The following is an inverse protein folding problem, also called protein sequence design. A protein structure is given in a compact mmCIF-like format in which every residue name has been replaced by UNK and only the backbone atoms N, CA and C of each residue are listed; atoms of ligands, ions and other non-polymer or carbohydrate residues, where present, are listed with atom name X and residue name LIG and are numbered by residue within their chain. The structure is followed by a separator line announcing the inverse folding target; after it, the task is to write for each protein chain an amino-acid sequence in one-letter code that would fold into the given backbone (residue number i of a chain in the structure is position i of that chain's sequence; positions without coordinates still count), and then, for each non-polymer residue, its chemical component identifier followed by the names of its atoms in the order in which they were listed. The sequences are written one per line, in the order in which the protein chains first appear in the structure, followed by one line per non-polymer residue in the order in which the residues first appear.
data_IF_018455397648
#
_entry.id   IF_018455397648
#
_cell.length_a   1.000
_cell.length_b   1.000
_cell.length_c   1.000
_cell.angle_alpha   90.00
_cell.angle_beta   90.00
_cell.angle_gamma   90.00
#
_symmetry.space_group_name_H-M   'P 1'
#
loop_
_entity.id
_entity.type
_entity.pdbx_description
1 polymer ?
#
# COMPACT_ATOMS: atom_id res chain seq x y z
N UNK A 1 22.61 -3.03 9.91
CA UNK A 1 22.61 -1.92 9.05
C UNK A 1 21.29 -1.77 8.38
N UNK A 2 20.26 -3.39 8.45
CA UNK A 2 19.24 -3.48 8.49
C UNK A 2 18.21 -3.18 9.59
N UNK A 3 18.45 -1.69 10.19
CA UNK A 3 17.71 -1.42 11.40
C UNK A 3 16.44 -0.05 10.47
N UNK A 4 17.54 0.61 9.24
CA UNK A 4 16.86 1.84 8.63
C UNK A 4 15.53 1.12 7.87
N UNK A 5 16.19 0.09 6.97
CA UNK A 5 15.07 -0.19 5.76
C UNK A 5 13.90 -1.27 7.29
N UNK A 6 14.11 -1.77 8.15
CA UNK A 6 12.88 -2.21 8.64
C UNK A 6 12.46 -1.37 9.54
N UNK A 7 12.86 -0.27 10.18
CA UNK A 7 12.36 0.75 10.75
C UNK A 7 11.25 1.36 9.53
N UNK A 8 11.70 2.01 8.60
CA UNK A 8 10.80 2.38 7.66
C UNK A 8 9.58 1.70 7.16
N UNK A 9 9.96 0.35 7.25
CA UNK A 9 9.27 -0.62 6.54
C UNK A 9 7.70 -0.67 7.66
N UNK A 10 7.89 -0.92 9.14
CA UNK A 10 7.12 -0.71 9.73
C UNK A 10 6.22 0.53 9.87
N UNK A 11 7.10 1.42 9.94
CA UNK A 11 6.28 2.69 9.61
C UNK A 11 4.98 2.99 8.57
N UNK A 12 5.77 2.27 7.21
CA UNK A 12 5.22 1.83 6.28
C UNK A 12 3.12 0.92 6.51
N UNK A 13 4.32 -0.07 7.14
CA UNK A 13 2.78 -0.75 7.57
C UNK A 13 1.98 0.15 8.30
N UNK A 14 2.18 0.38 9.27
CA UNK A 14 1.62 1.23 10.06
C UNK A 14 0.64 2.09 9.51
N UNK A 15 0.82 3.15 8.65
CA UNK A 15 0.43 3.83 7.58
C UNK A 15 -0.31 3.27 6.86
N UNK A 16 0.05 2.43 6.39
CA UNK A 16 -0.72 1.40 5.53
C UNK A 16 -2.10 0.78 5.89
N UNK A 17 -2.09 0.08 7.32
CA UNK A 17 -2.94 -0.32 7.76
C UNK A 17 -4.27 1.08 8.18
N UNK A 18 -3.54 2.13 8.48
CA UNK A 18 -4.76 3.67 9.36
C UNK A 18 -5.43 3.92 7.74
N UNK A 19 -4.47 3.38 6.33
CA UNK A 19 -4.81 3.92 5.62
C UNK A 19 -6.34 3.07 4.93
N UNK A 20 -6.12 1.89 4.92
CA UNK A 20 -6.88 0.66 4.98
C UNK A 20 -8.16 0.67 5.94
N UNK A 21 -7.74 0.84 6.92
CA UNK A 21 -8.91 1.05 7.84
C UNK A 21 -9.98 2.19 7.67
N UNK A 22 -9.32 3.83 7.38
CA UNK A 22 -10.09 4.31 6.78
C UNK A 22 -10.98 4.34 5.54
N UNK A 23 -10.48 3.65 5.06
CA UNK A 23 -11.55 3.15 3.85
C UNK A 23 -12.61 2.12 4.22
N UNK A 24 -12.13 1.42 4.88
CA UNK A 24 -12.78 0.02 5.20
C UNK A 24 -14.33 1.30 5.69
N UNK A 25 -13.67 1.73 7.10
CA UNK A 25 -14.66 2.34 8.01
C UNK A 25 -15.36 3.55 7.05
N UNK A 26 -15.28 4.13 6.07
CA UNK A 26 -16.07 4.63 5.40
C UNK A 26 -17.02 3.62 4.15
N UNK A 27 -16.71 2.39 3.79
CA UNK A 27 -17.58 1.52 3.03
C UNK A 27 -18.51 0.76 4.19
N UNK A 28 -18.59 1.23 5.59
CA UNK A 28 -19.21 0.26 6.12
C UNK A 28 -19.85 1.54 6.53
N UNK A 29 -19.80 2.78 6.81
CA UNK A 29 -20.97 4.05 6.76
C UNK A 29 -21.65 3.67 5.95
N UNK A 30 -21.53 3.68 4.31
CA UNK A 30 -22.23 3.85 3.38
C UNK A 30 -22.82 2.76 3.37
N UNK A 31 -22.54 1.30 3.77
CA UNK A 31 -23.61 0.45 3.66
C UNK A 31 -24.56 0.56 4.78
N UNK A 32 -24.26 1.03 5.96
CA UNK A 32 -25.46 1.09 7.02
C UNK A 32 -26.31 2.74 6.49
N UNK A 33 -25.72 3.59 5.59
CA UNK A 33 -26.72 4.39 5.09
C UNK A 33 -27.55 4.22 4.06
N UNK A 34 -27.08 2.70 2.97
CA UNK A 34 -27.63 2.65 2.27
C UNK A 34 -28.74 1.15 2.70
N UNK A 35 -28.75 0.50 3.80
CA UNK A 35 -29.47 -0.26 4.59
C UNK A 35 -30.63 0.87 4.77
N UNK A 36 -30.69 1.85 5.52
CA UNK A 36 -31.16 2.82 5.91
C UNK A 36 -32.77 2.98 4.86
N UNK A 37 -31.78 3.35 4.06
CA UNK A 37 -32.56 4.11 2.59
C UNK A 37 -33.38 2.62 2.16
N UNK A 38 -33.15 1.61 2.23
CA UNK A 38 -34.23 0.19 2.22
C UNK A 38 -33.81 -0.21 0.80
N UNK A 39 -32.05 -0.46 0.88
CA UNK A 39 -31.29 -0.88 -0.30
C UNK A 39 -31.16 -1.84 0.03
N UNK A 40 -31.05 -2.82 -1.23
CA UNK A 40 -30.98 -4.79 -0.53
C UNK A 40 -29.30 -4.76 -0.52
N UNK A 41 -29.02 -6.18 0.07
CA UNK A 41 -27.31 -6.32 0.16
C UNK A 41 -26.53 -6.29 -1.62
N UNK A 42 -27.92 -6.95 -2.65
CA UNK A 42 -26.87 -6.86 -3.97
C UNK A 42 -26.83 -5.56 -4.17
N UNK A 43 -27.72 -4.65 -4.08
CA UNK A 43 -27.33 -3.09 -5.04
C UNK A 43 -25.99 -2.16 -4.19
N UNK A 44 -25.94 -2.81 -2.75
CA UNK A 44 -25.36 -2.28 -1.99
C UNK A 44 -23.70 -3.16 -2.49
N UNK A 45 -23.68 -3.59 -2.82
CA UNK A 45 -22.59 -4.40 -2.98
C UNK A 45 -22.40 -4.22 -4.53
N UNK A 46 -23.07 -3.97 -5.44
CA UNK A 46 -22.72 -3.61 -6.57
C UNK A 46 -22.78 -2.07 -6.55
N UNK A 47 -22.86 -1.63 -5.73
CA UNK A 47 -22.65 0.13 -5.73
C UNK A 47 -21.03 -0.05 -5.34
N UNK A 48 -20.56 -0.54 -4.07
CA UNK A 48 -19.45 -0.46 -3.79
C UNK A 48 -18.67 -0.96 -4.57
N UNK A 49 -18.30 -1.95 -5.41
CA UNK A 49 -17.90 -2.36 -6.40
C UNK A 49 -17.45 -1.37 -7.58
N UNK A 50 -18.85 -1.00 -8.02
CA UNK A 50 -18.70 0.14 -9.56
C UNK A 50 -17.82 0.93 -8.99
N UNK A 51 -17.68 1.68 -7.33
CA UNK A 51 -17.67 2.98 -7.12
C UNK A 51 -16.26 3.08 -6.02
N UNK A 52 -15.53 1.97 -5.51
CA UNK A 52 -14.59 2.23 -4.56
C UNK A 52 -13.62 1.07 -4.92
N UNK A 53 -14.12 -0.16 -5.02
CA UNK A 53 -12.76 -1.03 -5.10
C UNK A 53 -12.55 -0.93 -6.35
N UNK A 54 -10.97 -1.90 -6.31
CA UNK A 54 -10.47 -2.23 -5.14
C UNK A 54 -10.11 -1.26 -4.40
N UNK A 55 -9.79 -1.32 -2.61
CA UNK A 55 -9.74 -0.76 -1.63
C UNK A 55 -8.34 -0.20 -2.17
N UNK A 56 -6.89 -1.23 -2.64
CA UNK A 56 -6.34 -0.64 -2.88
C UNK A 56 -5.69 0.61 -4.21
N UNK A 57 -6.50 0.66 -4.77
CA UNK A 57 -6.69 1.67 -5.70
C UNK A 57 -7.29 3.02 -5.15
N UNK A 58 -7.82 3.30 -3.57
CA UNK A 58 -8.16 4.42 -3.31
C UNK A 58 -6.96 5.49 -3.20
N UNK A 59 -7.77 6.67 -2.94
CA UNK A 59 -6.75 7.51 -3.06
C UNK A 59 -5.75 7.85 -1.76
N UNK A 60 -5.92 7.78 -0.55
CA UNK A 60 -5.44 6.68 0.58
C UNK A 60 -4.65 6.06 0.89
N UNK A 61 -5.04 4.96 0.24
CA UNK A 61 -3.89 3.89 -0.11
C UNK A 61 -2.85 4.25 -0.73
N UNK A 62 -2.98 4.80 -2.08
CA UNK A 62 -2.43 4.95 -3.17
C UNK A 62 -1.08 6.09 -2.61
N UNK A 63 -1.66 6.60 -1.98
CA UNK A 63 -0.82 7.61 -1.21
C UNK A 63 0.14 7.49 -0.28
N UNK A 64 -0.27 6.70 0.60
CA UNK A 64 0.83 6.36 1.18
C UNK A 64 1.47 5.04 0.67
N UNK A 65 1.14 4.56 -0.20
CA UNK A 65 2.08 3.52 -0.72
C UNK A 65 3.02 3.77 -1.80
N UNK A 66 3.01 5.25 -2.56
CA UNK A 66 3.76 6.20 -3.03
C UNK A 66 4.78 6.70 -2.50
N UNK A 67 4.12 7.29 -1.38
CA UNK A 67 4.93 7.75 -0.19
C UNK A 67 6.51 6.46 0.11
N UNK A 68 5.99 5.50 0.66
CA UNK A 68 6.96 4.47 1.13
C UNK A 68 7.92 4.46 -0.28
N UNK A 69 6.96 4.40 -1.11
CA UNK A 69 8.23 3.55 -2.55
C UNK A 69 8.96 5.05 -2.55
N UNK A 70 9.50 6.13 -2.55
CA UNK A 70 9.67 7.04 -2.64
C UNK A 70 10.59 7.43 -1.34
N UNK A 71 10.38 6.82 0.01
CA UNK A 71 11.17 7.21 0.91
C UNK A 71 12.38 6.36 0.87
N UNK A 72 11.93 4.49 0.33
CA UNK A 72 12.95 3.84 -0.15
C UNK A 72 13.78 4.03 -1.31
N UNK A 73 13.39 4.33 -2.07
CA UNK A 73 14.44 4.53 -3.05
C UNK A 73 15.10 5.90 -2.69
N UNK A 74 14.74 6.66 -2.08
CA UNK A 74 15.80 8.29 -1.45
C UNK A 74 16.67 7.62 -0.52
N UNK A 75 16.19 6.33 0.57
CA UNK A 75 17.32 5.76 1.33
C UNK A 75 18.40 5.06 0.47
N UNK A 76 17.99 4.48 -0.56
CA UNK A 76 18.86 3.68 -1.62
C UNK A 76 19.80 4.73 -1.85
N UNK A 77 19.83 5.92 -2.69
CA UNK A 77 20.49 7.17 -3.30
C UNK A 77 20.93 7.43 -2.05
N UNK A 78 20.96 7.52 -0.63
CA UNK A 78 21.51 8.20 0.26
C UNK A 78 23.02 7.47 0.81
N UNK A 79 22.48 5.55 0.65
CA UNK A 79 23.52 4.93 0.98
C UNK A 79 24.73 5.10 -0.12
N UNK A 80 24.01 5.02 -1.78
CA UNK A 80 25.46 4.99 -2.88
C UNK A 80 26.12 5.65 -2.22
N UNK A 81 25.61 7.67 -2.00
CA UNK A 81 26.42 8.76 -1.78
C UNK A 81 27.14 8.41 -0.86
N UNK A 82 26.94 7.58 0.10
CA UNK A 82 27.60 7.38 1.75
C UNK A 82 28.90 6.49 1.24
N UNK A 83 29.07 5.62 0.01
CA UNK A 83 30.14 4.50 -0.24
C UNK A 83 29.13 3.22 0.12
N UNK A 84 28.02 3.40 0.36
CA UNK A 84 26.99 1.19 1.14
C UNK A 84 26.45 1.23 -0.29
N UNK A 85 26.68 -0.05 -0.54
CA UNK A 85 26.40 -1.05 -1.41
C UNK A 85 24.78 -1.64 -0.94
N UNK A 86 24.07 -0.88 -0.11
CA UNK A 86 22.79 -1.66 0.51
C UNK A 86 21.99 -0.73 -0.44
N UNK A 87 21.02 -1.33 -0.69
CA UNK A 87 20.20 -1.94 -1.69
C UNK A 87 18.80 -2.25 -1.14
N UNK A 88 17.38 -2.02 -1.44
CA UNK A 88 16.17 -2.81 -1.62
C UNK A 88 15.83 -1.88 -2.37
N UNK A 89 15.19 -3.17 -3.66
CA UNK A 89 14.00 -2.51 -4.08
C UNK A 89 12.82 -1.52 -3.83
N UNK A 90 12.57 -0.90 -4.67
CA UNK A 90 10.99 -0.77 -3.45
C UNK A 90 9.85 -0.84 -3.80
N UNK A 91 9.58 -1.79 -5.05
CA UNK A 91 8.64 -3.04 -5.45
C UNK A 91 8.70 -4.18 -4.16
N UNK A 92 9.90 -4.75 -4.02
CA UNK A 92 10.39 -5.69 -2.93
C UNK A 92 9.82 -4.94 -1.35
N UNK A 93 10.06 -4.21 -1.25
CA UNK A 93 9.94 -3.07 0.24
C UNK A 93 8.21 -3.06 -0.05
N UNK A 94 7.64 -2.41 -0.82
CA UNK A 94 6.38 -2.26 -0.71
C UNK A 94 5.47 -3.68 -0.63
N UNK A 95 5.47 -4.54 -1.43
CA UNK A 95 4.67 -5.37 -1.61
C UNK A 95 5.34 -6.71 -1.13
N UNK A 96 6.81 -6.81 -1.34
CA UNK A 96 7.07 -8.56 -0.91
C UNK A 96 7.20 -8.49 0.42
N UNK A 97 7.48 -7.79 0.77
CA UNK A 97 7.72 -7.75 2.19
C UNK A 97 6.77 -7.65 3.54
N UNK A 98 5.56 -7.34 2.79
CA UNK A 98 4.01 -7.96 2.97
C UNK A 98 3.87 -8.88 3.70
N UNK A 99 4.21 -10.12 2.80
CA UNK A 99 4.07 -11.16 2.77
C UNK A 99 4.99 -12.13 4.10
N UNK A 100 5.70 -11.16 4.62
CA UNK A 100 6.64 -11.89 5.90
C UNK A 100 5.57 -11.95 7.07
N UNK A 101 5.74 -12.88 7.85
CA UNK A 101 4.96 -13.15 9.04
C UNK A 101 3.29 -13.34 8.74
N UNK A 102 3.11 -13.50 8.15
CA UNK A 102 1.90 -14.39 7.96
C UNK A 102 0.71 -13.71 7.90
N UNK A 103 1.32 -11.89 7.44
CA UNK A 103 0.32 -11.04 6.75
C UNK A 103 -0.67 -10.55 8.02
N UNK A 104 -0.61 -10.25 9.06
CA UNK A 104 -1.73 -10.52 9.82
C UNK A 104 -2.91 -9.37 9.91
N UNK A 105 -2.58 -7.96 8.84
CA UNK A 105 -3.21 -7.22 8.32
C UNK A 105 -4.08 -7.30 7.12
N UNK A 106 -3.76 -8.63 6.49
CA UNK A 106 -4.15 -8.95 5.36
C UNK A 106 -4.31 -8.17 3.98
N UNK A 107 -2.89 -7.05 4.22
CA UNK A 107 -2.23 -5.75 3.54
C UNK A 107 -2.01 -6.36 2.36
N UNK A 108 -0.81 -7.64 2.27
CA UNK A 108 -0.40 -8.05 1.02
C UNK A 108 -1.44 -8.92 0.10
N UNK A 109 -2.37 -9.17 0.37
CA UNK A 109 -3.45 -9.86 -0.15
C UNK A 109 -4.07 -8.62 -0.91
N UNK A 110 -3.89 -7.43 0.20
CA UNK A 110 -5.00 -6.33 -0.71
C UNK A 110 -4.28 -5.78 -1.32
N UNK A 111 -2.98 -5.13 -1.04
CA UNK A 111 -1.78 -4.46 -2.05
C UNK A 111 -1.69 -5.54 -3.39
N UNK A 112 -1.79 -7.10 -3.20
CA UNK A 112 -1.43 -7.68 -4.95
C UNK A 112 -2.52 -7.05 -5.95
N UNK A 113 -3.70 -6.59 -5.49
CA UNK A 113 -4.76 -5.95 -6.44
C UNK A 113 -4.43 -4.82 -6.99
N UNK A 114 -3.21 -3.99 -6.74
CA UNK A 114 -2.57 -3.44 -7.59
C UNK A 114 -2.72 -3.37 -9.30
N UNK A 115 -3.84 -2.72 -9.96
CA UNK A 115 -3.61 -2.93 -11.22
C UNK A 115 -2.05 -2.55 -12.05
N UNK A 116 -0.82 -1.68 -11.64
CA UNK A 116 0.02 -1.37 -11.75
C UNK A 116 1.11 -1.06 -10.34
N UNK A 117 2.14 -0.90 -10.79
CA UNK A 117 3.55 -0.53 -9.79
C UNK A 117 3.91 0.77 -10.27
N UNK A 118 4.19 1.70 -9.08
CA UNK A 118 5.12 2.93 -9.87
C UNK A 118 6.20 2.43 -10.55
N UNK A 119 6.88 3.03 -11.91
CA UNK A 119 8.07 2.83 -12.24
C UNK A 119 9.13 3.06 -11.77
N UNK A 120 9.85 1.79 -11.21
CA UNK A 120 10.97 1.90 -10.20
C UNK A 120 12.14 2.46 -11.06
N UNK A 121 13.16 2.56 -10.54
CA UNK A 121 14.63 2.67 -10.78
C UNK A 121 15.14 1.53 -10.58
N UNK A 122 15.82 1.19 -11.07
CA UNK A 122 16.68 -0.41 -10.74
C UNK A 122 18.13 0.23 -9.84
N UNK A 123 18.88 -0.62 -9.59
CA UNK A 123 20.32 -0.67 -9.27
C UNK A 123 21.35 0.36 -10.02
N UNK A 124 20.77 0.55 -11.70
CA UNK A 124 21.86 0.86 -12.54
C UNK A 124 21.46 2.41 -12.71
N UNK A 125 19.89 2.85 -11.95
CA UNK A 125 19.02 4.12 -12.58
C UNK A 125 18.55 3.84 -13.85
N UNK A 126 17.92 2.68 -14.19
CA UNK A 126 17.00 2.91 -15.55
C UNK A 126 15.51 2.36 -14.73
N UNK A 127 14.82 2.50 -15.58
CA UNK A 127 13.32 2.34 -15.44
C UNK A 127 13.50 0.82 -15.67
N UNK A 128 12.12 0.78 -14.87
CA UNK A 128 12.06 -0.68 -15.05
C UNK A 128 10.07 -0.72 -14.20
#
# INVERSE_FOLDING_TARGET
MYNTYKKLFNEYVKELDNAVSCEEDKLDSIREEMLIEGKSEEEIEKFIIGNFDPICCSGRVITVFRKYWLKCNALNVNNQKLGSDEYVNPKVFTIDWLSNDGDPYELFKLMNGLPYYPIGIDENGDYC
#
